data_IF_217603831060
#
_entry.id   IF_217603831060
#
_cell.length_a   1.000
_cell.length_b   1.000
_cell.length_c   1.000
_cell.angle_alpha   90.00
_cell.angle_beta   90.00
_cell.angle_gamma   90.00
#
_symmetry.space_group_name_H-M   'P 1'
#
loop_
_entity.id
_entity.type
_entity.pdbx_description
1 polymer ?
#
# COMPACT_ATOMS: atom_id res chain seq x y z
N UNK A 1 -9.30 33.55 -63.21
CA UNK A 1 -8.97 32.09 -63.47
C UNK A 1 -8.61 31.72 -62.92
N UNK A 2 -9.37 30.71 -61.74
CA UNK A 2 -8.31 30.34 -61.10
C UNK A 2 -7.71 28.70 -62.03
N UNK A 3 -7.08 28.78 -61.72
CA UNK A 3 -5.96 27.06 -62.15
C UNK A 3 -6.18 26.12 -60.74
N UNK A 4 -6.83 24.95 -61.34
CA UNK A 4 -7.36 24.52 -60.18
C UNK A 4 -6.08 23.38 -60.16
N UNK A 5 -6.01 22.80 -58.60
CA UNK A 5 -5.23 22.28 -58.02
C UNK A 5 -4.93 20.95 -58.35
N UNK A 6 -5.43 20.90 -59.27
CA UNK A 6 -5.47 18.90 -59.76
C UNK A 6 -4.24 18.83 -61.34
N UNK A 7 -3.39 19.31 -61.38
CA UNK A 7 -2.17 19.34 -61.97
C UNK A 7 -0.63 18.60 -61.43
N UNK A 8 -0.65 18.72 -60.23
CA UNK A 8 0.63 18.02 -59.24
C UNK A 8 0.65 16.56 -58.68
N UNK A 9 -0.98 15.82 -59.74
CA UNK A 9 -0.39 14.53 -59.81
C UNK A 9 -0.70 14.01 -61.06
N UNK A 10 0.99 13.44 -61.59
CA UNK A 10 1.08 12.46 -62.50
C UNK A 10 2.36 12.54 -63.01
N UNK A 11 3.44 13.18 -62.41
CA UNK A 11 4.89 12.73 -62.67
C UNK A 11 5.81 12.83 -61.57
N UNK A 12 5.98 12.36 -60.75
CA UNK A 12 6.77 11.75 -59.20
C UNK A 12 8.17 11.30 -59.79
N UNK A 13 8.24 11.43 -61.20
CA UNK A 13 9.89 10.91 -61.56
C UNK A 13 10.98 11.68 -61.70
N UNK A 14 10.14 12.94 -61.96
CA UNK A 14 11.65 13.97 -62.94
C UNK A 14 11.97 15.22 -61.63
N UNK A 15 11.94 15.14 -60.46
CA UNK A 15 12.37 16.03 -59.37
C UNK A 15 12.37 15.35 -57.98
N UNK A 16 13.85 14.23 -58.62
CA UNK A 16 14.20 14.32 -56.88
C UNK A 16 14.07 15.55 -56.12
N UNK A 17 13.15 15.37 -55.21
CA UNK A 17 13.70 16.28 -53.85
C UNK A 17 15.10 16.24 -53.29
N UNK A 18 15.76 17.36 -54.32
CA UNK A 18 16.47 17.17 -53.09
C UNK A 18 16.42 17.67 -51.95
N UNK A 19 17.03 16.86 -50.83
CA UNK A 19 16.54 17.39 -49.45
C UNK A 19 17.90 18.06 -49.19
N UNK A 20 17.46 18.98 -48.36
CA UNK A 20 18.77 19.76 -47.96
C UNK A 20 19.46 19.12 -46.72
N UNK A 21 20.48 19.05 -45.91
CA UNK A 21 21.22 18.20 -45.13
C UNK A 21 20.90 19.21 -44.10
N UNK A 22 20.84 18.32 -42.53
CA UNK A 22 20.34 19.29 -41.44
C UNK A 22 18.89 19.45 -41.40
N UNK A 23 17.86 18.84 -41.84
CA UNK A 23 16.57 19.41 -42.30
C UNK A 23 15.52 19.00 -40.70
N UNK A 24 16.85 17.67 -39.78
CA UNK A 24 15.84 17.37 -38.74
C UNK A 24 15.70 17.96 -37.37
N UNK A 25 14.94 18.02 -36.92
CA UNK A 25 15.21 19.46 -35.44
C UNK A 25 15.71 19.05 -34.60
N UNK A 26 16.38 17.98 -33.87
CA UNK A 26 16.90 17.06 -32.93
C UNK A 26 18.17 16.51 -33.61
N UNK A 27 18.88 16.82 -34.89
CA UNK A 27 19.96 16.30 -34.94
C UNK A 27 21.77 16.88 -34.46
N UNK A 28 22.05 15.71 -33.50
CA UNK A 28 23.45 16.86 -33.28
C UNK A 28 24.25 16.74 -34.25
N UNK A 29 25.31 17.76 -34.07
CA UNK A 29 26.52 18.29 -35.08
C UNK A 29 27.15 17.45 -35.92
N UNK A 30 27.12 16.26 -35.11
CA UNK A 30 28.49 15.00 -36.09
C UNK A 30 27.59 14.88 -36.99
N UNK A 31 25.63 14.48 -36.51
CA UNK A 31 25.22 13.78 -37.97
C UNK A 31 24.80 15.11 -39.35
N UNK A 32 24.61 16.14 -38.64
CA UNK A 32 24.62 17.19 -39.24
C UNK A 32 25.75 17.14 -40.63
N UNK A 33 26.69 17.27 -40.11
CA UNK A 33 28.15 17.20 -41.02
C UNK A 33 27.96 16.03 -41.83
N UNK A 34 27.73 14.79 -41.24
CA UNK A 34 27.66 13.70 -41.86
C UNK A 34 26.53 13.83 -43.31
N UNK A 35 25.48 14.50 -43.25
CA UNK A 35 24.61 14.15 -44.14
C UNK A 35 25.16 15.37 -45.15
N UNK A 36 25.73 16.95 -44.65
CA UNK A 36 26.26 17.20 -45.49
C UNK A 36 27.40 16.83 -46.22
N UNK A 37 28.19 16.16 -45.94
CA UNK A 37 29.67 15.44 -46.86
C UNK A 37 28.80 13.77 -47.69
N UNK A 38 27.32 13.41 -47.40
CA UNK A 38 27.26 12.58 -48.17
C UNK A 38 26.09 13.47 -49.16
N UNK A 39 25.26 14.21 -48.71
CA UNK A 39 24.96 15.52 -49.65
C UNK A 39 25.95 16.10 -51.05
N UNK A 40 26.89 16.46 -50.41
CA UNK A 40 28.42 16.64 -51.30
C UNK A 40 28.88 15.91 -52.24
N UNK A 41 29.24 15.12 -51.67
CA UNK A 41 29.63 13.95 -52.80
C UNK A 41 28.56 13.58 -53.66
N UNK A 42 27.19 13.49 -53.65
CA UNK A 42 26.28 12.92 -54.26
C UNK A 42 26.17 14.02 -55.66
N UNK A 43 26.08 15.66 -55.22
CA UNK A 43 26.39 16.60 -56.22
C UNK A 43 27.58 16.36 -56.83
N UNK A 44 28.88 16.08 -56.42
CA UNK A 44 29.95 16.37 -57.11
C UNK A 44 30.06 14.89 -58.29
N UNK A 45 29.74 13.24 -57.88
CA UNK A 45 29.03 13.29 -58.40
C UNK A 45 28.55 12.68 -60.01
N UNK A 46 27.09 13.48 -59.76
CA UNK A 46 26.07 13.89 -60.87
C UNK A 46 26.95 14.90 -61.53
N UNK A 47 27.59 16.01 -61.14
CA UNK A 47 28.70 17.15 -61.99
C UNK A 47 29.65 16.46 -62.74
N UNK A 48 30.73 15.28 -61.75
CA UNK A 48 31.32 14.44 -62.60
C UNK A 48 30.60 13.66 -63.99
N UNK A 49 29.66 13.10 -63.59
CA UNK A 49 28.92 11.75 -64.84
C UNK A 49 28.27 13.30 -65.73
N UNK A 50 27.79 14.35 -65.69
CA UNK A 50 27.58 14.76 -66.90
C UNK A 50 28.76 15.52 -67.76
N UNK A 51 29.50 15.87 -66.76
CA UNK A 51 30.96 16.11 -67.53
C UNK A 51 31.48 15.11 -67.77
N UNK A 52 31.19 14.09 -67.99
CA UNK A 52 31.71 13.09 -68.64
C UNK A 52 31.58 12.77 -70.21
N UNK A 53 29.63 12.77 -69.72
CA UNK A 53 29.11 12.55 -71.38
C UNK A 53 29.43 13.63 -71.84
N UNK A 54 28.99 14.81 -71.59
CA UNK A 54 29.58 16.11 -72.49
C UNK A 54 30.35 15.61 -73.39
N UNK A 55 31.84 15.35 -72.49
CA UNK A 55 32.75 15.41 -73.14
C UNK A 55 32.88 13.73 -74.21
N UNK A 56 32.49 13.16 -73.63
CA UNK A 56 32.09 11.63 -74.33
C UNK A 56 31.22 12.11 -75.79
N UNK A 57 30.32 13.08 -75.85
CA UNK A 57 29.64 13.52 -77.01
C UNK A 57 30.36 14.43 -77.90
N UNK A 58 31.39 15.16 -77.48
CA UNK A 58 32.07 15.96 -78.07
C UNK A 58 32.67 15.33 -78.91
N UNK A 59 34.01 13.86 -78.21
CA UNK A 59 35.19 13.46 -78.22
C UNK A 59 34.56 12.42 -79.93
N UNK A 60 32.77 12.14 -79.90
CA UNK A 60 32.46 11.33 -80.77
C UNK A 60 32.38 12.09 -82.37
N UNK A 61 31.87 13.74 -82.09
CA UNK A 61 31.00 14.38 -83.20
C UNK A 61 32.25 15.04 -83.51
N UNK A 62 33.39 14.81 -83.19
CA UNK A 62 34.93 15.90 -83.49
C UNK A 62 35.52 15.47 -84.98
N UNK A 63 34.54 14.70 -85.55
CA UNK A 63 34.67 14.31 -86.86
C UNK A 63 35.89 15.17 -87.61
N UNK A 64 36.89 14.23 -87.35
CA UNK A 64 38.35 14.45 -88.02
C UNK A 64 39.37 15.84 -87.37
N UNK A 65 38.67 16.46 -86.74
CA UNK A 65 39.31 17.75 -85.86
C UNK A 65 39.90 16.88 -84.85
N UNK A 66 41.88 17.47 -84.82
CA UNK A 66 42.59 16.82 -84.12
C UNK A 66 42.61 17.24 -82.70
N UNK A 67 42.53 18.97 -82.64
CA UNK A 67 42.02 19.63 -81.54
C UNK A 67 41.09 19.21 -80.79
N UNK A 68 39.47 19.40 -81.38
CA UNK A 68 38.65 18.89 -80.39
C UNK A 68 38.49 17.73 -79.38
N UNK A 69 38.91 16.34 -80.37
CA UNK A 69 39.29 15.52 -80.23
C UNK A 69 40.14 15.21 -78.83
N UNK A 70 41.53 16.38 -78.90
CA UNK A 70 42.44 16.38 -77.67
C UNK A 70 41.35 16.97 -76.33
N UNK A 71 40.88 18.36 -76.76
CA UNK A 71 40.48 18.99 -75.33
C UNK A 71 38.78 17.90 -74.95
N UNK A 72 38.20 17.74 -75.79
CA UNK A 72 37.21 16.09 -75.00
C UNK A 72 38.15 15.12 -74.05
N UNK A 73 39.03 14.84 -74.86
CA UNK A 73 40.35 14.05 -73.86
C UNK A 73 40.40 14.49 -72.30
N UNK A 74 40.93 15.77 -72.56
CA UNK A 74 41.58 16.69 -71.41
C UNK A 74 40.04 16.70 -70.42
N UNK A 75 39.14 17.06 -70.79
CA UNK A 75 37.83 16.82 -69.90
C UNK A 75 37.36 15.46 -69.16
N UNK A 76 37.39 14.71 -70.04
CA UNK A 76 37.45 13.26 -69.21
C UNK A 76 38.61 13.08 -68.35
N UNK A 77 39.74 13.21 -68.96
CA UNK A 77 41.16 13.03 -67.56
C UNK A 77 40.47 13.76 -66.53
N UNK A 78 40.37 14.87 -66.66
CA UNK A 78 39.81 16.15 -65.29
C UNK A 78 39.06 15.70 -64.44
N UNK A 79 37.90 15.04 -65.09
CA UNK A 79 36.70 14.36 -64.71
C UNK A 79 37.25 12.93 -64.08
N UNK A 80 37.79 12.33 -64.70
CA UNK A 80 38.67 11.16 -64.25
C UNK A 80 38.88 11.78 -62.43
N UNK A 81 40.51 12.30 -62.58
CA UNK A 81 41.03 12.89 -61.43
C UNK A 81 40.27 13.57 -60.59
N UNK A 82 39.20 14.02 -60.48
CA UNK A 82 38.15 14.54 -59.83
C UNK A 82 37.85 13.26 -59.27
N UNK A 83 37.37 12.37 -59.38
CA UNK A 83 36.50 11.21 -58.94
C UNK A 83 37.70 10.61 -58.29
N UNK A 84 38.97 10.00 -58.81
CA UNK A 84 39.75 9.49 -58.32
C UNK A 84 39.81 10.47 -56.78
N UNK A 85 40.27 11.71 -56.97
CA UNK A 85 40.56 12.74 -55.63
C UNK A 85 39.10 12.46 -54.61
N UNK A 86 37.72 12.40 -54.98
CA UNK A 86 36.89 12.10 -54.21
C UNK A 86 36.75 10.98 -53.79
N UNK A 87 36.88 9.93 -54.27
CA UNK A 87 37.06 8.67 -53.75
C UNK A 87 38.03 8.24 -52.74
N UNK A 88 39.65 8.69 -53.01
CA UNK A 88 40.68 8.79 -52.20
C UNK A 88 39.90 9.45 -50.64
N UNK A 89 39.69 10.60 -50.57
CA UNK A 89 38.97 11.46 -49.65
C UNK A 89 37.85 10.53 -49.04
N UNK A 90 37.08 9.49 -49.46
CA UNK A 90 36.10 8.82 -48.93
C UNK A 90 36.70 7.94 -48.40
N UNK A 91 37.57 6.94 -49.20
CA UNK A 91 38.88 6.20 -48.02
C UNK A 91 39.55 6.78 -46.66
N UNK A 92 39.94 7.88 -47.09
CA UNK A 92 40.92 8.13 -45.84
C UNK A 92 40.13 8.48 -44.46
N UNK A 93 39.13 9.26 -45.16
CA UNK A 93 38.25 9.77 -43.76
C UNK A 93 37.08 8.35 -43.50
N UNK A 94 36.83 7.29 -44.43
CA UNK A 94 36.14 6.17 -43.67
C UNK A 94 37.55 5.47 -42.52
N UNK A 95 38.65 5.64 -43.04
CA UNK A 95 39.77 4.84 -42.18
C UNK A 95 40.35 5.58 -40.93
N UNK A 96 39.74 6.85 -40.59
CA UNK A 96 40.03 7.73 -39.68
C UNK A 96 38.50 6.97 -38.46
N UNK A 97 37.56 7.63 -39.16
CA UNK A 97 36.43 7.48 -38.37
C UNK A 97 34.84 7.02 -39.60
N UNK A 98 34.74 6.04 -39.43
CA UNK A 98 33.61 5.56 -40.55
C UNK A 98 32.25 6.07 -39.60
N UNK A 99 32.21 6.79 -38.87
CA UNK A 99 30.75 7.43 -38.43
C UNK A 99 30.56 8.80 -39.20
N UNK A 100 32.09 9.19 -40.05
CA UNK A 100 31.69 10.58 -40.09
C UNK A 100 31.88 10.57 -42.50
N UNK A 101 31.26 9.34 -42.66
CA UNK A 101 31.04 9.07 -43.55
C UNK A 101 29.63 7.98 -44.28
N UNK A 102 28.57 7.67 -42.95
CA UNK A 102 27.42 7.05 -43.05
C UNK A 102 27.43 5.77 -43.29
N UNK A 103 28.45 4.61 -43.02
CA UNK A 103 28.46 3.46 -42.97
C UNK A 103 28.15 2.48 -44.53
N UNK A 104 29.67 2.81 -45.24
CA UNK A 104 29.47 1.98 -46.02
C UNK A 104 28.84 2.49 -47.61
N UNK A 105 29.60 2.30 -48.46
CA UNK A 105 28.65 2.37 -50.04
C UNK A 105 27.42 1.25 -50.29
N UNK A 106 26.81 0.99 -49.94
CA UNK A 106 25.24 0.27 -50.09
C UNK A 106 24.29 0.08 -49.62
N UNK A 107 24.03 0.84 -48.24
CA UNK A 107 23.47 0.57 -47.41
C UNK A 107 22.22 1.77 -47.33
N UNK A 108 22.38 3.25 -47.76
CA UNK A 108 21.28 4.43 -47.72
C UNK A 108 21.33 5.17 -48.98
N UNK A 109 20.71 4.28 -50.04
CA UNK A 109 20.71 5.24 -51.21
C UNK A 109 18.97 5.21 -51.89
N UNK A 110 18.40 4.55 -51.41
CA UNK A 110 16.90 4.06 -51.84
C UNK A 110 15.88 3.66 -50.30
N UNK A 111 15.53 4.40 -49.46
CA UNK A 111 14.52 4.54 -48.30
C UNK A 111 14.75 5.83 -47.66
N UNK A 112 13.50 6.79 -48.09
CA UNK A 112 13.74 7.78 -47.37
C UNK A 112 13.15 7.89 -46.01
N UNK A 113 12.46 6.60 -45.56
CA UNK A 113 12.13 6.15 -44.32
C UNK A 113 12.77 4.73 -43.71
N UNK A 114 14.10 5.00 -44.06
CA UNK A 114 14.53 3.91 -43.34
C UNK A 114 16.13 3.78 -42.94
N UNK A 115 16.60 5.43 -42.85
CA UNK A 115 17.56 5.51 -41.62
C UNK A 115 16.84 3.95 -40.41
N UNK A 116 17.49 3.33 -40.29
CA UNK A 116 17.43 1.88 -39.09
C UNK A 116 18.14 2.74 -37.78
N UNK A 117 16.63 4.08 -37.31
CA UNK A 117 16.68 4.53 -35.71
C UNK A 117 16.80 3.46 -35.51
N UNK A 118 17.89 2.69 -34.47
CA UNK A 118 17.63 1.98 -33.47
C UNK A 118 17.13 2.87 -32.63
N UNK A 119 15.54 2.94 -32.86
CA UNK A 119 14.90 3.20 -31.98
C UNK A 119 15.38 2.93 -30.48
N UNK A 120 15.57 3.74 -29.71
CA UNK A 120 16.01 3.68 -28.49
C UNK A 120 15.03 3.55 -27.55
N UNK A 121 14.12 1.84 -27.66
CA UNK A 121 13.14 1.79 -27.33
C UNK A 121 12.88 1.95 -25.94
N UNK A 122 12.05 2.36 -25.21
CA UNK A 122 11.58 2.99 -24.16
C UNK A 122 11.45 1.67 -23.43
N UNK A 123 11.98 1.51 -22.29
CA UNK A 123 11.93 0.30 -21.28
C UNK A 123 11.42 0.94 -19.81
N UNK A 124 11.02 0.25 -19.17
CA UNK A 124 10.61 0.51 -17.73
C UNK A 124 11.03 -0.87 -17.26
N UNK A 125 12.35 -0.81 -16.53
CA UNK A 125 13.15 -2.09 -16.03
C UNK A 125 12.77 -2.40 -14.41
N UNK A 126 12.22 -1.44 -13.34
CA UNK A 126 11.49 -1.63 -12.43
C UNK A 126 10.80 -0.44 -12.24
N UNK A 127 9.97 -0.96 -10.86
CA UNK A 127 9.52 0.32 -9.77
C UNK A 127 9.77 -0.28 -8.38
N UNK A 128 9.95 1.02 -7.86
CA UNK A 128 10.14 0.62 -6.30
C UNK A 128 9.83 2.02 -5.63
N UNK A 129 8.73 1.85 -5.04
CA UNK A 129 8.41 0.26 -4.20
C UNK A 129 7.34 -0.27 -4.87
N UNK A 130 6.86 -1.80 -4.91
CA UNK A 130 5.86 -2.52 -5.37
C UNK A 130 4.80 -2.18 -4.90
N UNK A 131 5.18 -1.63 -3.72
CA UNK A 131 3.68 -1.69 -2.41
C UNK A 131 3.97 0.06 -1.97
N UNK A 132 3.13 0.45 -2.47
CA UNK A 132 3.15 2.39 -2.28
C UNK A 132 2.13 2.93 -1.72
N UNK A 133 2.96 3.88 -0.19
CA UNK A 133 1.98 4.28 0.72
C UNK A 133 1.25 5.26 0.19
N UNK A 134 -0.81 5.37 0.19
CA UNK A 134 -1.34 6.89 -0.39
C UNK A 134 -0.59 7.92 -0.22
N UNK A 135 -0.62 8.86 -1.48
CA UNK A 135 0.32 10.23 -1.45
C UNK A 135 1.62 9.86 -1.42
N UNK A 136 1.93 8.48 -1.25
CA UNK A 136 3.83 8.26 -1.74
C UNK A 136 4.17 8.61 -2.90
N UNK A 137 5.43 8.38 -2.90
CA UNK A 137 6.64 8.36 -3.63
C UNK A 137 7.00 6.68 -4.29
N UNK A 138 7.00 6.66 -6.24
CA UNK A 138 7.04 5.91 -6.63
C UNK A 138 7.97 6.50 -7.57
N UNK A 139 9.17 5.21 -7.74
CA UNK A 139 10.77 5.41 -8.39
C UNK A 139 10.77 4.30 -9.53
N UNK A 140 10.16 5.01 -10.78
CA UNK A 140 10.60 4.26 -12.23
C UNK A 140 12.01 4.12 -12.19
N UNK A 141 12.82 3.16 -12.97
CA UNK A 141 14.10 2.87 -13.38
C UNK A 141 13.60 2.30 -14.71
N UNK A 142 14.81 3.10 -15.62
CA UNK A 142 14.41 2.17 -17.26
C UNK A 142 15.48 2.71 -17.66
N UNK A 143 15.18 2.88 -19.22
CA UNK A 143 16.16 3.27 -20.09
C UNK A 143 15.70 4.29 -21.30
N UNK A 144 16.19 5.18 -21.82
CA UNK A 144 15.22 6.35 -22.74
C UNK A 144 14.41 6.93 -22.78
N UNK A 145 14.41 7.27 -21.20
CA UNK A 145 13.24 8.51 -20.44
C UNK A 145 14.14 9.69 -21.32
N UNK A 146 12.96 10.42 -21.61
CA UNK A 146 13.37 11.61 -22.15
C UNK A 146 12.45 13.05 -21.00
N UNK A 147 12.49 14.39 -21.41
CA UNK A 147 12.02 15.81 -20.69
C UNK A 147 10.48 15.37 -20.67
N UNK A 148 10.22 15.05 -22.46
CA UNK A 148 8.48 14.86 -22.93
C UNK A 148 8.42 13.11 -22.36
N UNK A 149 8.75 12.34 -21.56
CA UNK A 149 8.09 11.21 -21.35
C UNK A 149 7.23 11.63 -20.25
N UNK A 150 5.95 10.37 -20.66
CA UNK A 150 4.83 10.97 -19.55
C UNK A 150 4.30 9.52 -19.10
N UNK A 151 4.02 9.71 -17.17
CA UNK A 151 3.72 8.12 -17.03
C UNK A 151 1.99 8.31 -17.10
N UNK A 152 1.68 6.53 -16.99
CA UNK A 152 0.40 6.42 -17.39
C UNK A 152 0.00 5.50 -16.02
N UNK A 153 -1.19 5.96 -15.65
CA UNK A 153 -1.80 5.18 -14.51
C UNK A 153 -3.07 4.37 -15.30
N UNK A 154 -3.30 2.88 -15.16
CA UNK A 154 -4.41 2.33 -15.96
C UNK A 154 -4.72 2.89 -17.53
N UNK A 155 -3.48 2.92 -18.13
CA UNK A 155 -3.61 3.65 -19.59
C UNK A 155 -3.92 4.87 -19.63
N UNK A 156 -4.11 6.01 -18.80
CA UNK A 156 -4.65 7.21 -18.58
C UNK A 156 -3.32 8.11 -18.23
N UNK A 157 -2.97 9.19 -18.78
CA UNK A 157 -1.64 9.61 -18.65
C UNK A 157 -2.53 10.06 -17.21
N UNK A 158 -0.82 10.50 -16.55
CA UNK A 158 -1.04 10.79 -15.14
C UNK A 158 -0.56 12.65 -14.72
N UNK A 159 -0.85 13.45 -13.79
CA UNK A 159 -0.51 14.12 -13.68
C UNK A 159 1.08 14.69 -13.70
N UNK A 160 1.07 15.62 -14.65
CA UNK A 160 2.75 16.06 -15.00
C UNK A 160 3.11 16.99 -13.28
N UNK A 161 1.91 17.39 -12.80
CA UNK A 161 2.66 18.08 -11.59
C UNK A 161 3.19 17.29 -10.29
N UNK A 162 2.59 15.93 -10.62
CA UNK A 162 2.99 14.58 -9.84
C UNK A 162 4.79 14.01 -10.10
N UNK A 163 5.15 14.65 -11.11
CA UNK A 163 6.18 13.54 -12.37
C UNK A 163 7.49 14.48 -11.98
N UNK A 164 8.76 14.06 -11.81
CA UNK A 164 9.74 14.41 -12.01
C UNK A 164 10.95 13.35 -12.72
N UNK A 165 11.12 14.20 -13.72
CA UNK A 165 11.78 12.86 -14.48
C UNK A 165 13.43 13.16 -14.27
N UNK A 166 14.13 12.64 -13.56
CA UNK A 166 15.65 12.60 -13.33
C UNK A 166 17.08 11.72 -14.30
N UNK A 167 16.74 12.80 -15.83
CA UNK A 167 17.59 12.06 -16.81
C UNK A 167 16.99 11.10 -17.79
N UNK A 168 17.81 10.18 -18.28
CA UNK A 168 17.54 9.29 -18.89
C UNK A 168 16.83 7.86 -18.39
N UNK A 169 17.22 7.27 -17.21
CA UNK A 169 17.02 6.03 -16.72
C UNK A 169 15.86 6.27 -15.37
N UNK A 170 15.64 7.27 -14.71
CA UNK A 170 14.88 7.48 -13.55
C UNK A 170 13.44 8.59 -13.25
N UNK A 171 12.38 8.19 -12.76
CA UNK A 171 11.29 8.92 -13.20
C UNK A 171 10.87 8.76 -11.62
N UNK A 172 10.62 10.35 -10.53
CA UNK A 172 9.99 10.32 -9.56
C UNK A 172 9.00 10.40 -9.52
N UNK A 173 7.60 9.60 -9.41
CA UNK A 173 6.16 9.94 -9.65
C UNK A 173 5.53 10.10 -7.78
N UNK A 174 4.86 11.41 -7.44
CA UNK A 174 4.53 11.21 -6.51
C UNK A 174 3.08 11.34 -6.47
N UNK A 175 2.28 9.80 -5.86
CA UNK A 175 1.16 9.41 -6.16
C UNK A 175 0.03 10.48 -5.13
N UNK A 176 -1.07 10.71 -6.15
CA UNK A 176 -1.79 11.58 -5.10
C UNK A 176 -2.86 10.37 -4.08
N UNK A 177 -4.04 10.96 -3.51
CA UNK A 177 -4.83 10.32 -2.56
C UNK A 177 -6.07 10.14 -3.26
N UNK A 178 -6.07 9.72 -4.68
CA UNK A 178 -7.44 9.73 -5.36
C UNK A 178 -7.28 7.79 -5.45
N UNK A 179 -6.37 7.15 -5.20
CA UNK A 179 -6.68 5.87 -5.34
C UNK A 179 -6.90 5.38 -3.87
N UNK A 180 -7.90 3.87 -3.88
CA UNK A 180 -8.57 3.64 -2.69
C UNK A 180 -6.73 2.19 -2.16
N UNK A 181 -7.35 2.36 -0.74
CA UNK A 181 -6.47 1.02 -0.37
C UNK A 181 -6.45 -0.31 -1.12
N UNK A 182 -5.49 -1.02 -1.49
CA UNK A 182 -5.59 -2.54 -1.72
C UNK A 182 -5.69 -2.54 -3.04
N UNK A 183 -6.11 -1.16 -3.90
CA UNK A 183 -5.99 -1.29 -5.71
C UNK A 183 -4.62 -1.69 -5.98
N UNK A 184 -4.90 -2.04 -7.19
CA UNK A 184 -3.66 -2.57 -7.82
C UNK A 184 -3.45 -1.58 -9.48
N UNK A 185 -2.45 -0.66 -9.04
CA UNK A 185 -2.56 -0.08 -10.34
C UNK A 185 -1.62 -0.05 -11.32
N UNK A 186 -1.70 0.06 -12.93
CA UNK A 186 -1.07 -0.73 -13.49
C UNK A 186 -0.55 0.70 -14.40
N UNK A 187 1.37 0.58 -13.98
CA UNK A 187 2.19 2.09 -14.02
C UNK A 187 3.00 1.43 -15.65
N UNK A 188 2.70 2.63 -16.53
CA UNK A 188 3.64 2.53 -17.54
C UNK A 188 4.16 4.06 -17.91
N UNK A 189 4.92 3.74 -18.98
CA UNK A 189 6.00 5.12 -19.52
C UNK A 189 6.09 5.43 -20.92
N UNK A 190 5.16 6.59 -21.37
CA UNK A 190 4.89 6.52 -22.80
C UNK A 190 5.95 7.82 -23.15
N UNK A 191 6.55 7.40 -24.67
CA UNK A 191 7.87 8.41 -25.33
C UNK A 191 7.63 9.00 -26.59
N UNK A 192 6.76 9.36 -26.89
CA UNK A 192 6.15 9.77 -28.00
C UNK A 192 5.25 8.69 -28.43
N UNK A 193 5.23 7.96 -29.39
CA UNK A 193 4.38 6.43 -30.33
C UNK A 193 4.87 5.22 -28.88
N UNK A 194 6.08 5.37 -28.58
CA UNK A 194 6.64 4.00 -27.70
C UNK A 194 5.64 4.23 -26.10
N UNK A 195 5.59 2.81 -25.70
CA UNK A 195 4.98 2.78 -24.25
C UNK A 195 5.28 1.84 -23.88
N UNK A 196 5.89 1.56 -22.59
CA UNK A 196 6.61 0.56 -21.99
C UNK A 196 5.62 -0.69 -21.50
N UNK A 197 6.10 -1.77 -21.00
CA UNK A 197 5.01 -2.76 -20.80
C UNK A 197 4.91 -2.16 -19.49
N UNK A 198 3.52 -2.04 -19.08
CA UNK A 198 3.18 -1.74 -17.33
C UNK A 198 3.43 -2.74 -16.31
N UNK A 199 3.83 -2.35 -15.34
CA UNK A 199 4.37 -2.72 -13.99
C UNK A 199 3.37 -2.62 -12.93
N UNK A 200 2.67 -3.53 -12.36
CA UNK A 200 1.61 -3.15 -11.40
C UNK A 200 2.12 -2.86 -9.90
N UNK A 201 1.20 -2.01 -9.03
CA UNK A 201 1.82 -1.40 -7.87
C UNK A 201 0.66 -1.07 -6.97
N UNK A 202 0.92 -1.94 -6.00
CA UNK A 202 -0.30 -1.79 -4.81
C UNK A 202 -0.33 -0.72 -3.66
N UNK A 203 -1.50 0.01 -3.58
CA UNK A 203 -1.84 0.97 -2.91
C UNK A 203 -1.94 0.88 -1.69
N UNK A 204 -0.91 0.72 -0.57
CA UNK A 204 -1.07 0.71 0.93
C UNK A 204 -1.38 1.69 2.14
N UNK A 205 -2.37 1.58 2.86
CA UNK A 205 -3.00 2.46 3.51
C UNK A 205 -1.63 3.09 4.22
N UNK A 206 -1.98 4.15 4.30
CA UNK A 206 -1.21 4.96 5.33
C UNK A 206 -0.97 4.68 6.94
N UNK A 207 -1.63 3.96 7.54
CA UNK A 207 -1.75 3.31 8.53
C UNK A 207 -2.51 1.92 8.53
N UNK A 208 -1.36 0.91 8.26
CA UNK A 208 -2.07 -0.44 8.40
C UNK A 208 -1.83 -0.76 9.57
N UNK A 209 -3.16 -0.58 9.92
CA UNK A 209 -3.40 -1.55 11.66
C UNK A 209 -3.36 -2.61 11.08
N UNK A 210 -2.94 -3.30 12.89
CA UNK A 210 -3.19 -5.20 12.89
C UNK A 210 -3.85 -5.16 14.11
N UNK A 211 -4.88 -6.15 14.09
CA UNK A 211 -4.94 -6.89 15.46
C UNK A 211 -4.86 -8.52 15.58
N UNK A 212 -4.41 -8.47 16.57
CA UNK A 212 -3.75 -10.13 16.33
C UNK A 212 -4.31 -10.92 17.47
N UNK A 213 -4.41 -10.51 18.15
CA UNK A 213 -5.56 -11.06 19.47
C UNK A 213 -6.33 -10.15 20.48
N UNK A 214 -7.37 -11.15 21.36
CA UNK A 214 -8.37 -10.69 22.22
C UNK A 214 -7.89 -11.09 23.50
N UNK A 215 -7.58 -10.33 24.50
CA UNK A 215 -7.38 -11.35 26.16
C UNK A 215 -7.92 -10.51 26.91
N UNK A 216 -8.56 -11.36 28.07
CA UNK A 216 -9.12 -13.06 27.75
C UNK A 216 -10.20 -12.98 26.04
N UNK A 217 -9.87 -13.91 25.47
CA UNK A 217 -10.71 -13.92 24.46
C UNK A 217 -12.14 -15.05 24.66
N UNK A 218 -12.34 -15.03 25.59
CA UNK A 218 -13.93 -15.41 26.34
C UNK A 218 -14.21 -14.50 27.30
N UNK A 219 -15.69 -14.43 27.65
CA UNK A 219 -16.23 -14.05 28.85
C UNK A 219 -17.58 -13.30 28.85
N UNK A 220 -18.38 -13.23 29.97
CA UNK A 220 -19.54 -12.56 29.83
C UNK A 220 -20.01 -11.35 29.63
N UNK A 221 -20.94 -10.91 29.04
CA UNK A 221 -20.97 -9.52 29.18
C UNK A 221 -20.39 -8.24 30.04
N UNK A 222 -19.75 -7.17 29.65
CA UNK A 222 -18.89 -6.66 30.47
C UNK A 222 -17.69 -6.59 31.03
N UNK A 223 -17.31 -7.91 30.52
CA UNK A 223 -15.41 -8.22 30.39
C UNK A 223 -15.10 -7.07 29.91
N UNK A 224 -13.58 -6.92 30.59
CA UNK A 224 -12.68 -6.00 30.15
C UNK A 224 -11.79 -6.77 29.43
N UNK A 225 -11.67 -6.78 28.04
CA UNK A 225 -10.95 -7.26 26.99
C UNK A 225 -9.49 -5.91 26.40
N UNK A 226 -8.62 -6.36 26.38
CA UNK A 226 -7.33 -6.10 25.89
C UNK A 226 -7.47 -6.75 24.39
N UNK A 227 -7.66 -5.37 23.16
CA UNK A 227 -6.81 -6.28 21.85
C UNK A 227 -5.29 -5.53 21.55
N UNK A 228 -4.98 -6.73 21.26
CA UNK A 228 -3.04 -6.87 20.47
C UNK A 228 -2.89 -6.16 19.22
N UNK A 229 -2.16 -5.58 19.03
CA UNK A 229 -1.74 -4.99 17.55
C UNK A 229 -0.66 -4.15 17.22
N UNK A 230 -0.73 -3.83 16.09
CA UNK A 230 0.30 -2.82 15.27
C UNK A 230 -0.07 -1.28 14.86
N UNK A 231 0.60 -0.51 14.72
CA UNK A 231 0.51 0.91 14.68
C UNK A 231 -0.90 1.20 15.16
N UNK A 232 -1.57 1.02 16.43
CA UNK A 232 -2.94 1.31 16.70
C UNK A 232 -2.15 2.97 17.15
N UNK A 233 -3.70 3.30 17.35
CA UNK A 233 -3.40 4.79 17.45
C UNK A 233 -4.77 5.17 17.92
N UNK A 234 -5.18 6.59 18.65
CA UNK A 234 -6.19 7.47 19.13
C UNK A 234 -7.74 7.29 17.78
N UNK A 235 -7.24 7.51 17.02
CA UNK A 235 -8.38 7.68 15.73
C UNK A 235 -9.23 6.22 15.46
N UNK A 236 -8.19 4.72 16.11
CA UNK A 236 -8.82 3.56 15.87
C UNK A 236 -10.19 3.42 16.70
N UNK A 237 -10.92 3.14 15.59
CA UNK A 237 -12.72 2.49 16.01
C UNK A 237 -12.61 1.06 16.30
N UNK A 238 -12.96 0.53 17.69
CA UNK A 238 -13.60 -0.83 17.44
C UNK A 238 -14.70 -1.27 16.95
N UNK A 239 -14.74 -2.23 16.52
CA UNK A 239 -16.46 -2.76 16.42
C UNK A 239 -16.83 -4.23 16.65
N UNK A 240 -17.89 -4.22 17.28
CA UNK A 240 -18.65 -5.78 17.72
C UNK A 240 -19.61 -6.05 16.72
N UNK A 241 -19.30 -6.88 16.45
CA UNK A 241 -19.97 -7.59 15.29
C UNK A 241 -20.83 -6.28 14.17
N UNK A 242 -19.38 -5.40 13.94
CA UNK A 242 -19.77 -3.87 13.01
C UNK A 242 -20.54 -2.58 13.87
N UNK A 243 -21.05 -3.13 15.23
CA UNK A 243 -21.48 -1.96 15.79
C UNK A 243 -20.01 -1.18 16.95
N UNK A 244 -19.79 0.09 16.55
CA UNK A 244 -18.75 0.74 17.40
C UNK A 244 -19.03 0.57 19.00
N UNK A 245 -17.99 0.29 19.39
CA UNK A 245 -18.10 0.35 20.59
C UNK A 245 -16.92 0.95 21.25
N UNK A 246 -16.90 1.60 22.86
CA UNK A 246 -16.10 2.36 23.19
C UNK A 246 -14.47 1.51 23.87
N UNK A 247 -14.06 2.28 23.83
CA UNK A 247 -12.40 1.46 23.53
C UNK A 247 -11.47 2.60 24.26
N UNK A 248 -10.63 2.55 24.82
CA UNK A 248 -9.20 3.27 25.39
C UNK A 248 -7.68 2.64 24.78
N UNK A 249 -6.98 3.53 24.25
CA UNK A 249 -5.82 3.19 23.64
C UNK A 249 -4.91 3.25 25.04
N UNK A 250 -4.22 2.41 25.22
CA UNK A 250 -2.93 2.19 25.81
C UNK A 250 -1.69 2.92 25.39
N UNK A 251 -1.15 2.26 24.35
CA UNK A 251 -0.60 1.84 23.67
C UNK A 251 -0.47 1.59 22.34
N UNK A 252 0.70 1.90 20.93
CA UNK A 252 0.23 1.80 20.01
C UNK A 252 0.58 0.23 19.16
N UNK A 253 0.03 -0.72 20.99
CA UNK A 253 -0.15 -2.02 20.65
C UNK A 253 -1.09 -2.47 21.29
N UNK A 254 -1.72 -1.95 21.95
CA UNK A 254 -2.89 -1.97 23.31
C UNK A 254 -4.60 -1.21 22.93
N UNK A 255 -5.34 -1.65 22.89
CA UNK A 255 -6.78 -1.38 23.28
C UNK A 255 -7.37 -2.27 23.77
N UNK A 256 -8.18 -1.43 24.98
CA UNK A 256 -8.69 -1.85 26.22
C UNK A 256 -10.27 -1.40 25.85
N UNK A 257 -11.17 -2.43 25.50
CA UNK A 257 -12.92 -2.57 25.85
C UNK A 257 -13.51 -3.43 26.83
N UNK A 258 -14.74 -2.53 26.85
CA UNK A 258 -15.74 -3.99 27.29
C UNK A 258 -16.78 -4.63 26.44
N UNK A 259 -16.81 -5.90 26.40
CA UNK A 259 -17.76 -6.53 26.00
C UNK A 259 -19.27 -5.94 25.91
N UNK A 260 -20.01 -5.55 25.16
CA UNK A 260 -21.50 -4.94 25.06
C UNK A 260 -22.41 -5.54 26.47
N UNK A 261 -22.62 -5.08 26.91
CA UNK A 261 -24.19 -5.63 28.07
C UNK A 261 -25.19 -5.83 27.46
N UNK A 262 -25.14 -5.63 26.05
CA UNK A 262 -26.59 -6.69 25.08
C UNK A 262 -25.78 -7.96 24.34
N UNK A 263 -24.18 -8.13 24.68
CA UNK A 263 -23.75 -9.12 23.95
C UNK A 263 -24.65 -10.65 24.33
N UNK A 264 -24.61 -11.36 23.32
CA UNK A 264 -25.58 -12.26 23.68
C UNK A 264 -24.79 -13.96 23.83
N UNK A 265 -25.19 -15.00 23.94
CA UNK A 265 -24.18 -16.31 24.00
C UNK A 265 -24.04 -16.73 22.59
N UNK A 266 -22.68 -16.58 22.16
CA UNK A 266 -22.46 -16.91 20.83
C UNK A 266 -20.92 -16.31 20.39
N UNK A 267 -20.53 -16.89 19.52
CA UNK A 267 -18.92 -16.19 19.23
C UNK A 267 -19.35 -14.86 18.12
N UNK A 268 -18.74 -13.91 18.45
CA UNK A 268 -18.60 -12.77 18.06
C UNK A 268 -17.60 -12.38 17.32
N UNK A 269 -17.58 -11.40 16.42
CA UNK A 269 -16.30 -10.71 15.51
C UNK A 269 -16.19 -9.36 16.01
N UNK A 270 -14.74 -9.35 16.41
CA UNK A 270 -14.29 -7.50 16.92
C UNK A 270 -13.59 -7.30 15.87
N UNK A 271 -13.51 -6.25 15.32
CA UNK A 271 -12.71 -5.60 14.28
C UNK A 271 -12.17 -4.44 15.00
N UNK A 272 -10.87 -3.82 13.97
CA UNK A 272 -10.72 -2.79 14.33
C UNK A 272 -10.26 -1.98 13.39
N UNK A 273 -11.06 -0.84 13.23
CA UNK A 273 -11.08 0.04 11.85
C UNK A 273 -10.15 1.44 11.83
N UNK A 274 -9.97 2.05 11.19
CA UNK A 274 -8.82 3.27 10.75
C UNK A 274 -9.32 3.72 9.54
N UNK A 275 -9.93 4.80 9.19
CA UNK A 275 -10.27 5.13 8.13
C UNK A 275 -10.94 4.51 7.23
N UNK A 276 -10.56 3.74 5.91
CA UNK A 276 -10.94 3.36 5.01
C UNK A 276 -10.24 1.54 5.30
N UNK A 277 -9.55 1.15 6.68
CA UNK A 277 -8.92 -0.11 6.77
C UNK A 277 -9.51 -0.87 7.82
N UNK A 278 -9.88 -1.74 7.84
CA UNK A 278 -10.56 -2.79 8.61
C UNK A 278 -9.81 -4.08 8.67
N UNK A 279 -9.03 -4.30 10.25
CA UNK A 279 -8.98 -5.63 10.27
C UNK A 279 -9.68 -7.18 9.97
N UNK A 280 -8.94 -7.98 9.96
CA UNK A 280 -9.89 -9.12 10.05
C UNK A 280 -10.36 -9.59 11.52
N UNK A 281 -11.64 -10.31 11.32
CA UNK A 281 -12.23 -10.10 12.45
C UNK A 281 -11.51 -11.32 13.22
N UNK A 282 -11.29 -10.86 14.60
CA UNK A 282 -10.82 -11.63 15.72
C UNK A 282 -12.34 -12.15 16.34
N UNK A 283 -12.61 -13.40 16.77
CA UNK A 283 -13.79 -14.40 17.26
C UNK A 283 -13.70 -13.94 18.71
N UNK A 284 -14.29 -13.43 19.95
CA UNK A 284 -14.59 -13.50 20.97
C UNK A 284 -15.74 -14.47 21.49
N UNK A 285 -15.33 -15.14 22.42
CA UNK A 285 -16.85 -16.44 22.63
C UNK A 285 -17.49 -15.52 23.70
N UNK A 286 -18.59 -14.98 23.70
CA UNK A 286 -19.63 -14.30 24.96
C UNK A 286 -19.76 -15.51 25.49
N UNK A 287 -19.48 -16.18 26.65
CA UNK A 287 -19.79 -17.14 27.59
C UNK A 287 -20.98 -16.39 27.96
N UNK A 288 -21.96 -17.67 28.91
CA UNK A 288 -22.96 -17.01 30.11
C UNK A 288 -22.43 -16.57 31.27
N UNK A 289 -22.00 -15.36 32.02
CA UNK A 289 -21.92 -15.67 33.23
C UNK A 289 -22.51 -17.32 33.52
N UNK A 290 -21.46 -17.76 33.69
CA UNK A 290 -22.18 -19.12 35.20
C UNK A 290 -23.22 -18.71 35.91
N UNK A 291 -22.90 -17.54 36.15
CA UNK A 291 -23.96 -17.12 37.20
C UNK A 291 -25.51 -16.12 36.83
N UNK A 292 -25.38 -15.73 35.53
CA UNK A 292 -26.52 -15.34 35.21
C UNK A 292 -27.45 -16.15 34.00
N UNK A 293 -28.33 -17.13 34.34
CA UNK A 293 -29.38 -17.15 33.74
C UNK A 293 -30.82 -16.59 34.75
N UNK A 294 -31.40 -16.22 33.90
CA UNK A 294 -32.55 -15.08 34.67
C UNK A 294 -33.73 -15.94 35.33
N UNK A 295 -33.87 -17.51 34.36
CA UNK A 295 -34.77 -18.20 34.66
C UNK A 295 -34.25 -19.28 35.31
N UNK A 296 -33.33 -19.78 35.89
CA UNK A 296 -32.40 -20.56 36.63
C UNK A 296 -33.28 -20.16 38.29
N UNK A 297 -33.15 -21.13 38.81
CA UNK A 297 -33.27 -20.91 40.25
C UNK A 297 -31.54 -20.88 40.69
N UNK A 298 -30.97 -20.07 41.86
CA UNK A 298 -29.76 -19.65 42.22
C UNK A 298 -29.50 -20.96 42.99
N UNK A 299 -28.13 -22.13 42.96
CA UNK A 299 -28.23 -23.12 43.60
C UNK A 299 -26.66 -23.25 44.49
N UNK A 300 -26.82 -24.01 45.10
CA UNK A 300 -25.54 -23.67 45.89
C UNK A 300 -24.85 -24.82 46.06
N UNK A 301 -24.00 -25.59 45.74
CA UNK A 301 -23.19 -26.94 45.43
C UNK A 301 -22.42 -27.03 47.16
N UNK A 302 -22.02 -25.89 47.51
CA UNK A 302 -21.05 -26.16 48.67
C UNK A 302 -20.49 -24.56 49.58
N UNK A 303 -21.23 -24.75 50.59
CA UNK A 303 -20.45 -23.80 51.57
C UNK A 303 -19.57 -23.46 52.28
N UNK A 304 -18.15 -23.01 52.45
CA UNK A 304 -17.26 -23.00 53.72
C UNK A 304 -17.28 -22.06 54.79
N UNK A 305 -18.30 -21.87 55.91
CA UNK A 305 -18.56 -21.59 56.98
C UNK A 305 -17.21 -21.83 58.17
N UNK A 306 -17.18 -20.90 58.83
CA UNK A 306 -16.22 -20.87 60.27
C UNK A 306 -17.08 -21.48 61.41
N UNK A 307 -17.04 -22.23 62.21
CA UNK A 307 -17.66 -22.58 62.76
C UNK A 307 -18.12 -21.98 64.07
N UNK A 308 -16.82 -20.79 64.53
CA UNK A 308 -16.83 -19.43 65.33
C UNK A 308 -16.30 -18.88 64.61
N UNK A 309 -16.55 -17.45 65.16
CA UNK A 309 -16.04 -16.28 65.11
C UNK A 309 -15.78 -15.50 66.10
N UNK A 310 -14.51 -15.39 66.42
CA UNK A 310 -14.36 -14.02 67.85
C UNK A 310 -14.83 -12.54 67.44
N UNK A 311 -15.13 -12.50 68.04
CA UNK A 311 -15.73 -11.34 68.79
C UNK A 311 -14.54 -9.88 68.57
N UNK A 312 -14.89 -9.06 67.56
CA UNK A 312 -13.75 -8.14 67.41
C UNK A 312 -12.67 -8.57 66.16
N UNK A 313 -13.25 -10.26 65.67
CA UNK A 313 -12.38 -10.59 64.37
C UNK A 313 -13.48 -10.45 63.53
N UNK A 314 -12.79 -10.59 62.10
CA UNK A 314 -13.44 -10.93 60.93
C UNK A 314 -13.10 -12.35 60.61
N UNK A 315 -14.12 -12.87 59.40
CA UNK A 315 -13.96 -13.98 59.31
C UNK A 315 -14.02 -14.10 57.64
N UNK A 316 -13.50 -15.12 56.51
CA UNK A 316 -14.40 -15.11 55.23
C UNK A 316 -15.33 -16.31 55.29
N UNK A 317 -16.55 -16.09 54.92
CA UNK A 317 -17.82 -16.98 54.22
C UNK A 317 -17.44 -17.32 52.98
N UNK A 318 -17.38 -18.52 52.08
CA UNK A 318 -16.97 -19.14 50.32
C UNK A 318 -17.94 -19.74 50.34
N UNK A 319 -18.75 -19.11 49.22
CA UNK A 319 -19.99 -20.18 48.60
C UNK A 319 -19.91 -20.63 47.34
N UNK A 320 -19.91 -21.93 46.99
CA UNK A 320 -19.39 -22.23 45.31
C UNK A 320 -21.19 -22.76 44.94
N UNK A 321 -20.99 -22.34 43.44
CA UNK A 321 -22.89 -22.76 43.15
C UNK A 321 -23.12 -22.48 42.12
N UNK A 322 -23.72 -22.36 41.55
CA UNK A 322 -24.62 -22.15 40.54
C UNK A 322 -25.55 -20.67 40.03
N UNK A 323 -25.70 -20.09 39.19
CA UNK A 323 -26.68 -18.81 38.90
C UNK A 323 -26.92 -17.81 40.54
N UNK A 324 -25.53 -17.41 41.08
CA UNK A 324 -25.23 -16.99 42.30
C UNK A 324 -24.72 -15.58 41.99
N UNK A 325 -25.55 -14.43 41.82
CA UNK A 325 -25.46 -13.11 41.10
C UNK A 325 -24.67 -12.36 42.41
N UNK A 326 -24.09 -10.84 41.45
CA UNK A 326 -23.26 -10.21 42.47
C UNK A 326 -24.67 -9.28 42.71
N UNK A 327 -24.50 -8.63 43.99
CA UNK A 327 -25.53 -8.12 44.73
C UNK A 327 -26.27 -9.40 45.81
N UNK A 328 -25.75 -10.43 45.76
CA UNK A 328 -26.26 -11.30 46.88
C UNK A 328 -25.79 -10.76 48.49
N UNK A 329 -26.69 -11.32 49.24
CA UNK A 329 -26.66 -10.67 50.48
C UNK A 329 -26.50 -11.83 51.47
N UNK A 330 -25.73 -11.60 52.02
CA UNK A 330 -25.60 -12.66 53.36
C UNK A 330 -26.31 -11.72 54.24
N UNK A 331 -27.09 -12.77 55.35
CA UNK A 331 -27.80 -11.88 56.35
C UNK A 331 -27.41 -13.13 57.47
N UNK A 332 -27.09 -12.41 58.48
CA UNK A 332 -26.55 -13.35 59.64
C UNK A 332 -27.72 -12.40 61.19
N UNK A 333 -28.46 -13.31 61.03
CA UNK A 333 -29.73 -12.58 62.26
C UNK A 333 -29.65 -11.60 62.38
N UNK A 334 -29.68 -11.10 63.54
CA UNK A 334 -29.43 -9.57 64.38
C UNK A 334 -28.42 -9.19 64.13
N UNK A 335 -27.40 -9.48 63.63
CA UNK A 335 -25.46 -9.10 63.69
C UNK A 335 -25.68 -8.24 62.36
N UNK A 336 -26.21 -8.65 61.26
CA UNK A 336 -25.89 -7.62 60.29
C UNK A 336 -26.05 -8.48 58.70
N UNK A 337 -26.41 -7.51 57.65
CA UNK A 337 -26.66 -7.74 56.26
C UNK A 337 -25.00 -7.55 55.74
N UNK A 338 -24.46 -8.39 55.01
CA UNK A 338 -23.18 -8.40 54.58
C UNK A 338 -23.01 -8.36 52.79
N UNK A 339 -22.47 -7.28 52.07
CA UNK A 339 -22.30 -7.55 50.60
C UNK A 339 -21.52 -8.37 50.55
N UNK A 340 -21.38 -8.85 49.01
CA UNK A 340 -20.62 -9.77 48.21
C UNK A 340 -19.60 -8.91 48.50
N UNK A 341 -17.58 -9.39 48.95
CA UNK A 341 -16.60 -9.06 48.42
C UNK A 341 -16.01 -9.00 47.17
N UNK A 342 -16.57 -10.61 47.09
CA UNK A 342 -15.63 -10.96 45.51
C UNK A 342 -16.89 -11.79 44.86
N UNK A 343 -16.73 -11.71 43.59
CA UNK A 343 -18.17 -12.45 42.84
C UNK A 343 -16.80 -13.38 41.55
N UNK A 344 -16.90 -14.59 41.82
CA UNK A 344 -16.30 -15.52 40.63
C UNK A 344 -17.49 -15.94 40.09
N UNK A 345 -16.97 -16.72 39.19
CA UNK A 345 -17.67 -17.55 38.05
C UNK A 345 -18.96 -18.36 38.62
N UNK A 346 -18.43 -19.12 39.67
CA UNK A 346 -19.15 -20.37 40.58
C UNK A 346 -19.22 -20.05 42.21
N UNK A 347 -18.97 -19.03 41.98
CA UNK A 347 -18.20 -18.57 43.69
C UNK A 347 -18.42 -17.23 44.22
N UNK A 348 -19.35 -16.98 45.40
CA UNK A 348 -19.07 -16.16 46.25
C UNK A 348 -18.64 -15.66 47.60
N UNK A 349 -17.95 -14.52 47.63
CA UNK A 349 -17.30 -14.82 49.04
C UNK A 349 -17.74 -13.42 50.11
N UNK A 350 -17.42 -13.56 51.35
CA UNK A 350 -18.14 -12.66 52.12
C UNK A 350 -17.34 -12.31 53.16
N UNK A 351 -16.76 -11.47 53.51
CA UNK A 351 -16.08 -10.87 55.00
C UNK A 351 -17.21 -10.56 55.79
N UNK A 352 -17.21 -11.23 57.04
CA UNK A 352 -18.00 -11.40 58.21
C UNK A 352 -17.25 -10.19 59.07
N UNK A 353 -18.11 -9.96 59.88
CA UNK A 353 -17.39 -9.35 61.56
C UNK A 353 -17.80 -9.57 62.39
N UNK A 354 -16.88 -10.37 63.83
CA UNK A 354 -18.43 -10.36 64.56
C UNK A 354 -18.14 -9.45 65.78
N UNK A 355 -17.83 -8.54 65.51
CA UNK A 355 -18.03 -7.15 66.35
C UNK A 355 -19.80 -6.18 65.75
N UNK A 356 -20.14 -6.47 64.57
CA UNK A 356 -21.10 -6.12 63.99
C UNK A 356 -22.15 -6.59 64.26
N UNK A 357 -22.75 -5.81 65.40
CA UNK A 357 -23.57 -6.28 66.37
C UNK A 357 -24.69 -5.45 66.98
N UNK A 358 -26.18 -6.18 67.56
CA UNK A 358 -26.86 -5.15 68.01
C UNK A 358 -26.93 -4.36 69.77
N UNK A 359 -25.76 -4.78 70.59
CA UNK A 359 -25.71 -4.88 71.39
C UNK A 359 -24.77 -3.43 71.71
N UNK A 360 -23.98 -2.84 71.31
CA UNK A 360 -23.43 -2.12 70.64
C UNK A 360 -24.21 -0.85 70.36
N UNK A 361 -25.02 -1.30 69.39
CA UNK A 361 -26.10 -0.15 68.74
C UNK A 361 -27.26 0.02 69.85
N UNK A 362 -27.66 -1.24 70.81
CA UNK A 362 -28.07 -0.65 71.66
C UNK A 362 -28.19 -0.23 73.35
N UNK A 363 -26.63 -0.59 73.52
CA UNK A 363 -25.77 -0.27 74.94
C UNK A 363 -26.46 -0.82 75.63
N UNK A 364 -26.88 -2.31 74.81
CA UNK A 364 -26.69 -3.46 75.98
C UNK A 364 -25.30 -4.08 76.21
N UNK A 365 -24.98 -4.81 77.40
CA UNK A 365 -23.63 -5.49 78.25
C UNK A 365 -23.26 -6.51 77.49
N UNK A 366 -22.48 -7.16 76.56
CA UNK A 366 -22.13 -7.73 76.31
C UNK A 366 -22.52 -9.53 76.44
N UNK A 367 -22.96 -10.35 75.78
CA UNK A 367 -22.83 -12.03 76.41
C UNK A 367 -21.78 -12.44 77.30
N UNK A 368 -22.33 -12.95 78.36
CA UNK A 368 -20.96 -13.85 79.14
C UNK A 368 -21.04 -15.47 78.32
N UNK A 369 -21.78 -15.94 77.24
CA UNK A 369 -21.53 -17.15 77.04
C UNK A 369 -21.49 -17.07 75.06
N UNK A 370 -21.61 -17.87 74.43
CA UNK A 370 -21.05 -17.73 73.37
C UNK A 370 -22.68 -17.88 72.78
N UNK A 371 -23.06 -16.94 71.27
CA UNK A 371 -24.08 -16.96 71.01
C UNK A 371 -23.90 -17.28 69.55
N UNK A 372 -25.20 -18.36 69.48
CA UNK A 372 -25.30 -18.54 68.01
C UNK A 372 -26.17 -18.14 66.99
N UNK A 373 -25.25 -18.19 65.93
CA UNK A 373 -26.28 -17.19 64.92
C UNK A 373 -26.31 -18.14 63.72
N UNK A 374 -27.74 -17.90 63.35
CA UNK A 374 -28.27 -18.19 61.83
C UNK A 374 -28.09 -16.97 60.89
N UNK A 375 -27.39 -18.09 59.92
CA UNK A 375 -27.01 -17.19 58.27
C UNK A 375 -27.58 -17.80 57.41
N UNK A 376 -28.09 -16.49 56.25
CA UNK A 376 -28.95 -16.63 55.13
C UNK A 376 -28.41 -16.17 54.30
N UNK A 377 -28.54 -17.19 53.01
CA UNK A 377 -28.13 -16.18 51.97
C UNK A 377 -29.64 -15.50 51.21
N UNK A 378 -29.71 -14.63 50.58
CA UNK A 378 -30.06 -13.70 49.94
C UNK A 378 -29.70 -13.46 48.20
N UNK A 379 -30.74 -13.45 47.40
CA UNK A 379 -30.41 -12.74 46.02
C UNK A 379 -31.79 -12.39 45.66
N UNK A 380 -31.48 -11.14 44.99
CA UNK A 380 -32.91 -9.99 44.41
C UNK A 380 -34.07 -10.58 44.98
N UNK A 381 -34.03 -10.40 47.09
CA UNK A 381 -34.50 -9.62 47.97
C UNK A 381 -35.51 -11.25 48.41
N UNK A 382 -34.59 -11.98 47.64
CA UNK A 382 -35.27 -13.81 48.00
C UNK A 382 -34.27 -14.45 49.02
N UNK A 383 -34.87 -15.21 49.85
CA UNK A 383 -33.85 -16.32 50.39
C UNK A 383 -33.66 -17.62 49.48
N UNK A 384 -32.30 -17.55 49.35
CA UNK A 384 -31.59 -18.65 48.26
C UNK A 384 -31.47 -20.19 49.12
N UNK A 385 -30.62 -19.83 50.33
CA UNK A 385 -30.17 -20.37 51.18
C UNK A 385 -29.80 -20.33 52.07
N UNK A 386 -29.86 -21.56 53.63
CA UNK A 386 -29.76 -21.61 54.86
C UNK A 386 -28.54 -22.20 55.08
N UNK A 387 -27.58 -21.80 55.77
CA UNK A 387 -25.96 -21.61 56.03
C UNK A 387 -26.53 -22.20 57.38
N UNK A 388 -24.98 -23.25 57.44
CA UNK A 388 -24.76 -23.38 59.41
C UNK A 388 -24.65 -22.68 60.07
N UNK A 389 -25.36 -22.63 61.32
CA UNK A 389 -25.06 -21.78 62.13
C UNK A 389 -23.88 -21.42 62.82
N UNK A 390 -23.13 -20.15 62.99
CA UNK A 390 -22.06 -19.73 63.62
C UNK A 390 -22.33 -19.18 64.97
N UNK A 391 -21.20 -19.59 65.91
CA UNK A 391 -21.08 -19.59 66.87
C UNK A 391 -20.23 -18.22 67.46
N UNK A 392 -20.90 -17.16 67.77
CA UNK A 392 -20.01 -15.79 68.01
C UNK A 392 -19.14 -16.13 69.56
N UNK A 393 -17.76 -16.11 69.64
CA UNK A 393 -17.04 -16.22 71.31
C UNK A 393 -16.90 -15.00 71.54
N UNK A 394 -17.14 -14.61 72.86
CA UNK A 394 -16.90 -13.16 73.58
C UNK A 394 -16.08 -13.23 74.45
N UNK A 395 -14.83 -12.27 74.57
CA UNK A 395 -13.56 -12.03 75.38
C UNK A 395 -14.11 -12.47 76.78
N UNK A 396 -14.65 -12.57 77.79
CA UNK A 396 -14.70 -13.44 78.81
C UNK A 396 -15.97 -14.51 78.92
N UNK A 397 -15.62 -15.84 77.76
CA UNK A 397 -16.17 -16.99 77.93
C UNK A 397 -14.95 -17.65 78.06
N UNK A 398 -15.45 -18.63 78.76
CA UNK A 398 -14.73 -19.81 79.56
C UNK A 398 -14.54 -20.78 78.67
#
# INVERSE_FOLDING_TARGET
>A
MKISKSFYQSTPWLFATISLPCQATNTGIGQCIGDIYNWSIAIVGIAAFIQVVRAGIEYFTAAGNASDAKDAKSKISDAILGIILLFSSYVILRTINPDLVGGGPGSAIFDPGSASSATRQVSLTAISPMRVVEGGLLTLSGVNFTSTSEVTIDGNPYDPGQVMINGSSEIIVQLDNTFSVGEAIDVAVRNGSQTTVAKTVVIVGKNQITATSLTPAQGPPGTVVTLTGTNLTSEVKLAWDGTVVSSTLENNTRITFKVPTSAREAIHNVTANLNDTTTGPLPFSVVSDANADPNLAPHVDSVDVPDRIAFGNTETIEISGSNLKAGAQLVMGEYGTYETASVGSDKLTFVVDGSDNIWEANGDPLPTAPVTVSVYLYQDGKLVYILSDIEIDFPNTP
#
